data_IF_480685235390
#
_entry.id   IF_480685235390
#
_cell.length_a   1.000
_cell.length_b   1.000
_cell.length_c   1.000
_cell.angle_alpha   90.00
_cell.angle_beta   90.00
_cell.angle_gamma   90.00
#
_symmetry.space_group_name_H-M   'P 1'
#
loop_
_entity.id
_entity.type
_entity.pdbx_description
1 polymer ?
2 non-polymer ?
3 non-polymer ?
4 non-polymer ?
5 water ?
#
# COMPACT_ATOMS: atom_id res chain seq x y z
N UNK A 174 17.69 10.26 -13.73
CA UNK A 174 18.64 9.20 -14.08
C UNK A 174 18.10 7.83 -13.68
N UNK A 175 17.38 7.19 -14.61
CA UNK A 175 16.82 5.87 -14.38
C UNK A 175 15.81 5.86 -13.23
N UNK A 176 15.08 6.96 -13.06
CA UNK A 176 14.08 7.09 -12.01
C UNK A 176 12.86 7.79 -12.56
N UNK A 177 11.82 7.02 -12.85
CA UNK A 177 10.59 7.58 -13.40
C UNK A 177 9.51 7.69 -12.31
N UNK A 178 8.62 8.64 -12.49
CA UNK A 178 7.60 8.97 -11.50
C UNK A 178 6.22 8.62 -12.03
N UNK A 179 5.41 8.00 -11.16
CA UNK A 179 4.04 7.61 -11.47
C UNK A 179 3.11 8.45 -10.59
N UNK A 180 2.42 9.45 -11.14
CA UNK A 180 1.52 10.26 -10.32
C UNK A 180 0.41 9.39 -9.73
N UNK A 181 0.14 9.59 -8.44
CA UNK A 181 -0.89 8.86 -7.71
C UNK A 181 -2.05 9.80 -7.44
N UNK A 182 -3.23 9.46 -7.95
CA UNK A 182 -4.43 10.24 -7.69
C UNK A 182 -5.10 9.74 -6.40
N UNK A 183 -5.51 10.70 -5.57
CA UNK A 183 -6.22 10.39 -4.32
C UNK A 183 -7.71 10.51 -4.61
N UNK A 184 -8.38 9.36 -4.73
CA UNK A 184 -9.79 9.35 -5.06
C UNK A 184 -10.64 9.66 -3.83
N UNK A 185 -11.92 9.95 -4.08
CA UNK A 185 -12.84 10.21 -2.98
C UNK A 185 -13.02 8.99 -2.08
N UNK A 186 -12.75 7.79 -2.59
CA UNK A 186 -12.88 6.55 -1.83
C UNK A 186 -11.62 6.21 -1.05
N UNK A 187 -10.70 7.17 -0.89
CA UNK A 187 -9.47 7.03 -0.12
C UNK A 187 -8.41 6.21 -0.85
N UNK A 188 -8.64 5.84 -2.10
CA UNK A 188 -7.66 5.11 -2.88
C UNK A 188 -6.58 6.05 -3.41
N UNK A 189 -5.37 5.53 -3.52
CA UNK A 189 -4.27 6.19 -4.24
C UNK A 189 -3.99 5.33 -5.47
N UNK A 190 -4.60 5.69 -6.60
CA UNK A 190 -4.50 4.91 -7.82
C UNK A 190 -3.55 5.60 -8.78
N UNK A 191 -2.74 4.80 -9.47
CA UNK A 191 -1.86 5.26 -10.51
C UNK A 191 -2.41 4.95 -11.89
N UNK A 192 -1.50 4.70 -12.83
CA UNK A 192 -1.85 4.36 -14.19
C UNK A 192 -1.05 3.16 -14.63
N UNK A 193 -1.71 2.20 -15.26
CA UNK A 193 -1.07 0.99 -15.77
C UNK A 193 -1.69 0.64 -17.11
N UNK A 194 -0.85 0.42 -18.12
CA UNK A 194 -1.31 0.06 -19.46
C UNK A 194 -1.19 -1.44 -19.65
N UNK A 195 -2.28 -2.08 -20.07
CA UNK A 195 -2.37 -3.53 -20.16
C UNK A 195 -2.63 -3.92 -21.61
N UNK A 196 -1.81 -4.84 -22.12
CA UNK A 196 -2.04 -5.43 -23.43
C UNK A 196 -1.61 -4.55 -24.58
N UNK A 197 -1.87 -5.05 -25.78
CA UNK A 197 -1.52 -4.38 -27.02
C UNK A 197 -2.64 -4.61 -28.03
N UNK A 198 -3.28 -3.55 -28.54
CA UNK A 198 -3.05 -2.16 -28.11
C UNK A 198 -3.38 -1.96 -26.64
N UNK A 199 -2.66 -1.06 -25.97
CA UNK A 199 -2.79 -0.95 -24.52
C UNK A 199 -4.16 -0.45 -24.09
N UNK A 200 -4.63 -0.97 -22.95
CA UNK A 200 -5.85 -0.52 -22.31
C UNK A 200 -5.49 0.01 -20.93
N UNK A 201 -6.00 1.20 -20.60
CA UNK A 201 -5.58 1.91 -19.40
C UNK A 201 -6.42 1.49 -18.20
N UNK A 202 -5.76 1.17 -17.10
CA UNK A 202 -6.41 0.91 -15.82
C UNK A 202 -5.71 1.74 -14.76
N UNK A 203 -6.40 1.92 -13.63
CA UNK A 203 -5.91 2.76 -12.54
C UNK A 203 -5.91 1.94 -11.26
N UNK A 204 -4.88 1.14 -11.06
CA UNK A 204 -4.82 0.27 -9.87
C UNK A 204 -4.15 0.98 -8.69
N UNK A 205 -4.24 0.33 -7.54
CA UNK A 205 -3.50 0.77 -6.38
C UNK A 205 -2.13 0.10 -6.38
N UNK A 206 -1.17 0.73 -5.72
CA UNK A 206 0.19 0.20 -5.59
C UNK A 206 0.38 -0.22 -4.14
N UNK A 207 0.45 -1.53 -3.92
CA UNK A 207 0.21 -2.14 -2.61
C UNK A 207 1.42 -2.94 -2.17
N UNK A 208 2.17 -2.42 -1.20
CA UNK A 208 3.26 -3.19 -0.61
C UNK A 208 2.76 -4.31 0.30
N UNK A 209 1.45 -4.39 0.54
CA UNK A 209 0.87 -5.40 1.40
C UNK A 209 0.47 -6.67 0.70
N UNK A 210 0.67 -6.75 -0.61
CA UNK A 210 0.41 -7.97 -1.36
C UNK A 210 1.39 -8.01 -2.52
N UNK A 211 1.38 -9.12 -3.26
CA UNK A 211 2.29 -9.26 -4.39
C UNK A 211 1.60 -9.58 -5.72
N UNK A 212 0.39 -10.12 -5.71
CA UNK A 212 -0.30 -10.46 -6.95
C UNK A 212 -0.59 -9.20 -7.76
N UNK A 213 -0.50 -9.34 -9.09
CA UNK A 213 -0.98 -8.31 -10.00
C UNK A 213 -2.40 -8.67 -10.43
N UNK A 214 -3.36 -7.79 -10.10
CA UNK A 214 -4.77 -8.01 -10.39
C UNK A 214 -5.27 -6.94 -11.36
N UNK A 215 -6.11 -7.35 -12.30
CA UNK A 215 -6.74 -6.45 -13.26
C UNK A 215 -8.22 -6.80 -13.36
N UNK A 216 -9.08 -5.79 -13.26
CA UNK A 216 -10.51 -6.00 -13.45
C UNK A 216 -10.80 -6.16 -14.94
N UNK A 217 -11.49 -7.24 -15.31
CA UNK A 217 -11.68 -7.61 -16.69
C UNK A 217 -13.15 -7.56 -17.08
N UNK A 218 -13.40 -7.60 -18.40
CA UNK A 218 -14.76 -7.68 -18.91
C UNK A 218 -15.43 -9.01 -18.61
N UNK A 219 -14.69 -9.99 -18.07
CA UNK A 219 -15.31 -11.25 -17.65
C UNK A 219 -16.15 -11.08 -16.39
N UNK A 220 -15.89 -10.02 -15.61
CA UNK A 220 -16.70 -9.73 -14.43
C UNK A 220 -17.89 -8.86 -14.86
N UNK A 221 -19.09 -9.43 -14.80
CA UNK A 221 -20.30 -8.75 -15.21
C UNK A 221 -21.06 -8.13 -14.04
N UNK A 222 -20.43 -8.04 -12.87
CA UNK A 222 -21.10 -7.51 -11.70
C UNK A 222 -21.12 -5.99 -11.74
N UNK A 223 -22.09 -5.42 -11.01
CA UNK A 223 -22.28 -3.97 -11.03
C UNK A 223 -21.00 -3.23 -10.62
N UNK A 224 -20.35 -3.69 -9.56
CA UNK A 224 -19.15 -3.03 -9.09
C UNK A 224 -18.01 -3.11 -10.10
N UNK A 225 -18.11 -4.00 -11.09
CA UNK A 225 -17.10 -4.11 -12.13
C UNK A 225 -17.41 -3.21 -13.32
N UNK A 226 -18.66 -3.22 -13.79
CA UNK A 226 -19.02 -2.47 -14.99
C UNK A 226 -18.85 -0.96 -14.80
N UNK A 227 -18.90 -0.47 -13.56
CA UNK A 227 -18.76 0.96 -13.32
C UNK A 227 -17.35 1.47 -13.63
N UNK A 228 -16.37 0.58 -13.78
CA UNK A 228 -15.00 1.00 -14.04
C UNK A 228 -14.62 0.66 -15.48
N UNK A 229 -13.43 1.07 -15.90
CA UNK A 229 -12.95 0.81 -17.26
C UNK A 229 -12.33 -0.58 -17.28
N UNK A 230 -13.17 -1.59 -17.48
CA UNK A 230 -12.72 -2.97 -17.45
C UNK A 230 -11.77 -3.26 -18.60
N UNK A 231 -10.70 -4.00 -18.30
CA UNK A 231 -9.78 -4.45 -19.33
C UNK A 231 -10.38 -5.64 -20.07
N UNK A 232 -10.38 -5.55 -21.40
CA UNK A 232 -10.96 -6.59 -22.24
C UNK A 232 -9.83 -7.45 -22.81
N UNK A 233 -9.61 -8.66 -22.29
CA UNK A 233 -8.48 -9.46 -22.78
C UNK A 233 -8.63 -9.92 -24.22
N UNK A 234 -9.85 -9.98 -24.73
CA UNK A 234 -10.07 -10.46 -26.10
C UNK A 234 -9.74 -9.40 -27.14
N UNK A 235 -9.38 -8.19 -26.73
CA UNK A 235 -8.95 -7.14 -27.63
C UNK A 235 -7.45 -6.89 -27.55
N UNK A 236 -6.70 -7.77 -26.88
CA UNK A 236 -5.26 -7.63 -26.72
C UNK A 236 -4.55 -8.75 -27.46
N UNK A 237 -3.62 -8.38 -28.34
CA UNK A 237 -2.86 -9.37 -29.09
C UNK A 237 -1.87 -10.13 -28.20
N UNK A 238 -1.51 -9.59 -27.04
CA UNK A 238 -0.48 -10.18 -26.20
C UNK A 238 -1.05 -11.00 -25.04
N UNK A 239 -2.38 -11.03 -24.87
CA UNK A 239 -2.96 -11.80 -23.77
C UNK A 239 -2.73 -13.29 -24.01
N UNK A 240 -2.32 -14.00 -22.96
CA UNK A 240 -2.10 -15.44 -23.01
C UNK A 240 -2.75 -16.04 -21.77
N UNK A 241 -3.96 -16.58 -21.93
CA UNK A 241 -4.59 -17.30 -20.84
C UNK A 241 -3.79 -18.54 -20.51
N UNK A 242 -3.79 -18.91 -19.22
CA UNK A 242 -3.06 -20.09 -18.81
C UNK A 242 -3.56 -21.33 -19.56
N UNK A 243 -2.64 -22.23 -19.88
CA UNK A 243 -3.01 -23.46 -20.57
C UNK A 243 -4.09 -24.21 -19.82
N UNK A 244 -4.02 -24.20 -18.48
CA UNK A 244 -4.97 -24.88 -17.61
C UNK A 244 -5.83 -23.83 -16.91
N UNK A 245 -7.12 -24.11 -16.78
CA UNK A 245 -8.00 -23.20 -16.09
C UNK A 245 -7.65 -23.13 -14.61
N UNK A 246 -7.45 -21.92 -14.11
CA UNK A 246 -7.10 -21.69 -12.72
C UNK A 246 -8.07 -20.72 -12.08
N UNK A 247 -8.25 -20.85 -10.77
CA UNK A 247 -9.11 -19.95 -10.02
C UNK A 247 -8.39 -19.51 -8.76
N UNK A 248 -8.33 -18.21 -8.53
CA UNK A 248 -7.69 -17.63 -7.37
C UNK A 248 -8.70 -16.79 -6.61
N UNK A 249 -8.84 -17.06 -5.31
CA UNK A 249 -9.77 -16.32 -4.46
C UNK A 249 -8.96 -15.67 -3.34
N UNK A 250 -9.00 -14.34 -3.28
CA UNK A 250 -8.21 -13.57 -2.31
C UNK A 250 -9.17 -12.69 -1.50
N UNK A 251 -8.87 -12.54 -0.22
CA UNK A 251 -9.65 -11.65 0.63
C UNK A 251 -9.10 -10.23 0.51
N UNK A 252 -10.01 -9.27 0.39
CA UNK A 252 -9.64 -7.86 0.21
C UNK A 252 -10.52 -7.02 1.16
N UNK A 253 -10.13 -6.99 2.43
CA UNK A 253 -10.89 -6.23 3.40
C UNK A 253 -12.23 -6.89 3.68
N UNK A 254 -13.30 -6.10 3.59
CA UNK A 254 -14.65 -6.60 3.81
C UNK A 254 -15.21 -7.34 2.60
N UNK A 255 -14.38 -7.62 1.60
CA UNK A 255 -14.83 -8.34 0.42
C UNK A 255 -13.82 -9.36 -0.06
N UNK A 256 -14.09 -9.97 -1.22
CA UNK A 256 -13.21 -10.97 -1.79
C UNK A 256 -13.08 -10.73 -3.28
N UNK A 257 -11.97 -11.22 -3.84
CA UNK A 257 -11.71 -11.17 -5.27
C UNK A 257 -11.48 -12.59 -5.77
N UNK A 258 -12.08 -12.91 -6.91
CA UNK A 258 -11.93 -14.20 -7.53
C UNK A 258 -11.74 -14.01 -9.03
N UNK A 259 -10.95 -14.88 -9.64
CA UNK A 259 -10.71 -14.77 -11.07
C UNK A 259 -9.77 -15.85 -11.56
N UNK A 260 -9.37 -15.70 -12.82
CA UNK A 260 -8.51 -16.65 -13.51
C UNK A 260 -7.09 -16.09 -13.58
N UNK A 261 -6.22 -16.77 -14.34
CA UNK A 261 -4.81 -16.43 -14.42
C UNK A 261 -4.38 -16.41 -15.87
N UNK A 262 -3.56 -15.41 -16.22
CA UNK A 262 -3.01 -15.31 -17.56
C UNK A 262 -1.73 -14.50 -17.53
N UNK A 263 -1.18 -14.28 -18.72
CA UNK A 263 0.00 -13.44 -18.91
C UNK A 263 -0.33 -12.29 -19.84
N UNK A 264 0.32 -11.15 -19.61
CA UNK A 264 0.08 -9.98 -20.44
C UNK A 264 1.36 -9.17 -20.55
N UNK A 265 1.35 -8.23 -21.49
CA UNK A 265 2.36 -7.18 -21.57
C UNK A 265 1.83 -5.96 -20.81
N UNK A 266 2.66 -5.40 -19.94
CA UNK A 266 2.31 -4.23 -19.15
C UNK A 266 3.32 -3.11 -19.40
N UNK A 267 2.84 -1.88 -19.29
CA UNK A 267 3.69 -0.70 -19.36
C UNK A 267 3.40 0.15 -18.13
N UNK A 268 4.44 0.46 -17.36
CA UNK A 268 4.35 1.33 -16.20
C UNK A 268 5.36 2.45 -16.37
N UNK A 269 4.88 3.69 -16.37
CA UNK A 269 5.79 4.82 -16.56
C UNK A 269 6.64 4.70 -17.80
N UNK A 270 6.04 4.27 -18.91
CA UNK A 270 6.74 4.11 -20.18
C UNK A 270 7.85 3.06 -20.11
N UNK A 271 7.73 2.10 -19.19
CA UNK A 271 8.62 0.96 -19.11
C UNK A 271 7.80 -0.31 -19.28
N UNK A 272 8.27 -1.21 -20.13
CA UNK A 272 7.52 -2.39 -20.55
C UNK A 272 7.91 -3.61 -19.71
N UNK A 273 6.91 -4.45 -19.42
CA UNK A 273 7.12 -5.76 -18.80
C UNK A 273 6.30 -6.77 -19.59
N UNK A 274 6.98 -7.74 -20.19
CA UNK A 274 6.34 -8.78 -20.97
C UNK A 274 6.28 -10.10 -20.19
N UNK A 275 5.35 -10.97 -20.62
CA UNK A 275 5.23 -12.32 -20.05
C UNK A 275 4.93 -12.28 -18.56
N UNK A 276 4.11 -11.33 -18.13
CA UNK A 276 3.81 -11.13 -16.72
C UNK A 276 2.52 -11.85 -16.36
N UNK A 277 2.61 -12.76 -15.39
CA UNK A 277 1.42 -13.46 -14.90
C UNK A 277 0.59 -12.52 -14.03
N UNK A 278 -0.73 -12.64 -14.15
CA UNK A 278 -1.62 -11.75 -13.40
C UNK A 278 -2.99 -12.42 -13.25
N UNK A 279 -3.76 -11.90 -12.31
CA UNK A 279 -5.11 -12.39 -12.07
C UNK A 279 -6.14 -11.55 -12.78
N UNK A 280 -7.07 -12.23 -13.45
CA UNK A 280 -8.19 -11.57 -14.12
C UNK A 280 -9.39 -11.60 -13.19
N UNK A 281 -9.76 -10.45 -12.63
CA UNK A 281 -10.91 -10.39 -11.75
C UNK A 281 -12.15 -10.81 -12.53
N UNK A 282 -12.82 -11.87 -12.07
CA UNK A 282 -14.08 -12.32 -12.64
C UNK A 282 -15.27 -12.08 -11.72
N UNK A 283 -15.03 -11.87 -10.44
CA UNK A 283 -16.10 -11.60 -9.48
C UNK A 283 -15.55 -10.78 -8.33
N UNK A 284 -16.40 -9.93 -7.77
CA UNK A 284 -16.06 -9.13 -6.60
C UNK A 284 -17.05 -9.32 -5.46
N UNK A 285 -17.88 -10.36 -5.51
CA UNK A 285 -18.85 -10.62 -4.46
C UNK A 285 -18.18 -11.08 -3.18
N UNK A 292 -23.83 -5.07 1.30
CA UNK A 292 -22.65 -4.69 2.07
C UNK A 292 -21.38 -5.25 1.44
N UNK A 293 -20.77 -4.45 0.55
CA UNK A 293 -19.56 -4.89 -0.14
C UNK A 293 -18.66 -3.68 -0.34
N UNK A 294 -17.36 -3.85 -0.05
CA UNK A 294 -16.42 -2.74 -0.16
C UNK A 294 -16.32 -2.25 -1.59
N UNK A 295 -16.50 -3.14 -2.57
CA UNK A 295 -16.37 -2.74 -3.97
C UNK A 295 -17.52 -1.86 -4.43
N UNK A 296 -18.69 -1.95 -3.79
CA UNK A 296 -19.79 -1.06 -4.13
C UNK A 296 -19.55 0.37 -3.67
N UNK A 297 -18.42 0.64 -3.01
CA UNK A 297 -18.10 1.97 -2.52
C UNK A 297 -16.88 2.59 -3.16
N UNK A 298 -16.00 1.79 -3.77
CA UNK A 298 -14.80 2.29 -4.41
C UNK A 298 -14.89 1.97 -5.91
N UNK A 299 -14.02 2.63 -6.68
CA UNK A 299 -13.88 2.35 -8.11
C UNK A 299 -12.61 1.51 -8.28
N UNK A 300 -12.75 0.22 -8.04
CA UNK A 300 -11.60 -0.69 -8.06
C UNK A 300 -11.30 -1.13 -9.49
N UNK A 301 -10.05 -0.97 -9.91
CA UNK A 301 -9.62 -1.39 -11.23
C UNK A 301 -8.43 -2.34 -11.24
N UNK A 302 -7.84 -2.64 -10.09
CA UNK A 302 -6.78 -3.61 -10.03
C UNK A 302 -5.81 -3.29 -8.90
N UNK A 303 -4.81 -4.16 -8.77
CA UNK A 303 -3.79 -4.03 -7.74
C UNK A 303 -2.43 -4.34 -8.35
N UNK A 304 -1.48 -3.45 -8.12
CA UNK A 304 -0.07 -3.72 -8.42
C UNK A 304 0.57 -4.09 -7.08
N UNK A 305 0.73 -5.39 -6.86
CA UNK A 305 1.34 -5.85 -5.62
C UNK A 305 2.83 -5.60 -5.63
N UNK A 306 3.34 -5.08 -4.51
CA UNK A 306 4.76 -4.77 -4.38
C UNK A 306 5.42 -5.53 -3.24
N UNK A 307 4.72 -6.50 -2.64
CA UNK A 307 5.31 -7.35 -1.63
C UNK A 307 6.34 -8.28 -2.25
N UNK A 308 6.79 -9.23 -1.44
CA UNK A 308 7.83 -10.13 -1.89
C UNK A 308 7.24 -11.38 -2.54
N UNK A 309 8.04 -12.09 -3.34
CA UNK A 309 7.49 -13.19 -4.15
C UNK A 309 6.82 -14.28 -3.35
N UNK A 310 7.26 -14.54 -2.11
CA UNK A 310 6.66 -15.64 -1.36
C UNK A 310 5.16 -15.46 -1.16
N UNK A 311 4.65 -14.23 -1.24
CA UNK A 311 3.23 -13.98 -1.15
C UNK A 311 2.49 -14.18 -2.47
N UNK A 312 3.20 -14.53 -3.54
CA UNK A 312 2.57 -14.68 -4.85
C UNK A 312 1.70 -15.93 -4.89
N UNK A 313 0.49 -15.78 -5.41
CA UNK A 313 -0.35 -16.91 -5.77
C UNK A 313 -0.71 -16.92 -7.24
N UNK A 314 -0.42 -15.85 -7.97
CA UNK A 314 -0.67 -15.74 -9.42
C UNK A 314 0.69 -15.53 -10.08
N UNK A 315 1.36 -16.62 -10.42
CA UNK A 315 2.65 -16.57 -11.09
C UNK A 315 3.78 -16.94 -10.14
N UNK A 316 4.99 -16.94 -10.70
CA UNK A 316 6.20 -17.22 -9.95
C UNK A 316 7.11 -16.01 -9.79
N UNK A 317 7.11 -15.09 -10.76
CA UNK A 317 7.93 -13.89 -10.73
C UNK A 317 7.03 -12.70 -10.49
N UNK A 318 7.36 -11.89 -9.48
CA UNK A 318 6.54 -10.73 -9.17
C UNK A 318 6.68 -9.66 -10.25
N UNK A 319 5.67 -8.80 -10.33
CA UNK A 319 5.69 -7.71 -11.30
C UNK A 319 6.95 -6.86 -11.16
N UNK A 320 7.28 -6.46 -9.93
CA UNK A 320 8.42 -5.57 -9.78
C UNK A 320 9.73 -6.26 -10.14
N UNK A 321 9.91 -7.50 -9.69
CA UNK A 321 11.11 -8.25 -10.07
C UNK A 321 11.19 -8.41 -11.58
N UNK A 322 10.06 -8.71 -12.22
CA UNK A 322 10.03 -8.83 -13.68
C UNK A 322 10.33 -7.49 -14.35
N UNK A 323 9.80 -6.40 -13.78
CA UNK A 323 10.10 -5.08 -14.32
C UNK A 323 11.60 -4.80 -14.29
N UNK A 324 12.26 -5.14 -13.16
CA UNK A 324 13.70 -4.89 -13.05
C UNK A 324 14.48 -5.76 -14.02
N UNK A 325 14.09 -7.03 -14.17
CA UNK A 325 14.86 -7.93 -15.02
C UNK A 325 14.84 -7.49 -16.47
N UNK A 326 13.71 -6.94 -16.93
CA UNK A 326 13.58 -6.48 -18.31
C UNK A 326 13.99 -5.03 -18.48
N UNK A 327 14.42 -4.35 -17.41
CA UNK A 327 14.88 -2.98 -17.45
C UNK A 327 16.09 -2.86 -16.52
N UNK A 328 17.21 -3.44 -16.96
CA UNK A 328 18.42 -3.53 -16.13
C UNK A 328 18.99 -2.17 -15.77
N UNK A 329 18.46 -1.08 -16.33
CA UNK A 329 18.95 0.26 -16.00
C UNK A 329 18.37 0.78 -14.69
N UNK A 330 17.37 0.09 -14.12
CA UNK A 330 16.67 0.57 -12.94
C UNK A 330 17.28 0.00 -11.67
N UNK A 331 17.45 0.85 -10.67
CA UNK A 331 17.90 0.37 -9.37
C UNK A 331 16.76 -0.36 -8.67
N UNK A 332 17.03 -1.47 -7.98
CA UNK A 332 15.95 -2.28 -7.40
C UNK A 332 15.30 -1.63 -6.19
N UNK A 333 14.61 -0.51 -6.39
CA UNK A 333 13.96 0.17 -5.27
C UNK A 333 12.85 1.05 -5.80
N UNK A 334 11.88 1.33 -4.93
CA UNK A 334 10.80 2.25 -5.21
C UNK A 334 10.49 3.03 -3.94
N UNK A 335 9.77 4.15 -4.11
CA UNK A 335 9.44 4.99 -2.97
C UNK A 335 8.08 5.63 -3.19
N UNK A 336 7.48 6.09 -2.10
CA UNK A 336 6.16 6.69 -2.10
C UNK A 336 6.22 8.08 -1.49
N UNK A 337 5.63 9.06 -2.17
CA UNK A 337 5.36 10.37 -1.60
C UNK A 337 3.86 10.58 -1.56
N UNK A 338 3.31 10.69 -0.35
CA UNK A 338 1.87 10.82 -0.14
C UNK A 338 1.57 12.25 0.26
N UNK A 339 0.85 12.97 -0.60
CA UNK A 339 0.45 14.35 -0.32
C UNK A 339 -0.91 14.59 -0.95
N UNK A 340 -1.98 14.09 -0.33
CA UNK A 340 -3.32 14.25 -0.91
C UNK A 340 -3.87 15.66 -0.82
N UNK A 341 -3.16 16.59 -0.16
CA UNK A 341 -3.66 17.95 -0.06
C UNK A 341 -3.58 18.68 -1.39
N UNK A 342 -2.42 18.63 -2.04
CA UNK A 342 -2.21 19.31 -3.32
C UNK A 342 -2.14 18.35 -4.49
N UNK A 343 -2.56 17.10 -4.31
CA UNK A 343 -2.57 16.10 -5.38
C UNK A 343 -1.19 15.97 -6.03
N UNK A 344 -0.15 15.95 -5.21
CA UNK A 344 1.21 15.74 -5.67
C UNK A 344 1.75 14.36 -5.31
N UNK A 345 0.89 13.48 -4.79
CA UNK A 345 1.33 12.13 -4.43
C UNK A 345 1.94 11.44 -5.64
N UNK A 346 3.04 10.72 -5.40
CA UNK A 346 3.81 10.13 -6.49
C UNK A 346 4.40 8.80 -6.05
N UNK A 347 4.41 7.84 -6.97
CA UNK A 347 5.10 6.57 -6.80
C UNK A 347 6.33 6.58 -7.70
N UNK A 348 7.51 6.45 -7.09
CA UNK A 348 8.78 6.51 -7.82
C UNK A 348 9.39 5.13 -7.91
N UNK A 349 9.93 4.81 -9.09
CA UNK A 349 10.65 3.57 -9.32
C UNK A 349 12.09 3.91 -9.67
N UNK A 350 13.04 3.20 -9.05
CA UNK A 350 14.44 3.32 -9.40
C UNK A 350 15.26 4.16 -8.46
N UNK A 351 14.64 4.85 -7.50
CA UNK A 351 15.41 5.66 -6.58
C UNK A 351 14.50 6.64 -5.84
N UNK A 352 15.13 7.69 -5.33
CA UNK A 352 14.45 8.72 -4.55
C UNK A 352 14.77 10.07 -5.14
N UNK A 353 14.11 11.10 -4.61
CA UNK A 353 14.32 12.47 -5.05
C UNK A 353 14.23 13.40 -3.86
N UNK A 354 15.24 14.27 -3.70
CA UNK A 354 15.28 15.20 -2.58
C UNK A 354 14.08 16.14 -2.54
N UNK A 355 13.29 16.22 -3.62
CA UNK A 355 12.14 17.10 -3.65
C UNK A 355 10.96 16.56 -2.84
N UNK A 356 11.06 15.33 -2.33
CA UNK A 356 9.96 14.72 -1.59
C UNK A 356 10.27 14.48 -0.12
N UNK A 357 11.50 14.70 0.33
CA UNK A 357 11.84 14.46 1.72
C UNK A 357 12.89 15.46 2.18
N UNK A 358 12.96 15.62 3.50
CA UNK A 358 13.93 16.49 4.15
C UNK A 358 14.83 15.66 5.04
N UNK A 359 16.04 16.17 5.28
CA UNK A 359 16.98 15.45 6.11
C UNK A 359 17.49 14.20 5.42
N UNK A 360 17.83 13.19 6.23
CA UNK A 360 18.39 11.94 5.75
C UNK A 360 17.36 10.82 5.84
N UNK A 361 17.67 9.72 5.14
CA UNK A 361 16.81 8.55 5.10
C UNK A 361 17.36 7.52 6.07
N UNK A 362 16.52 7.08 7.00
CA UNK A 362 16.89 6.08 7.99
C UNK A 362 16.47 4.70 7.50
N UNK A 363 17.44 3.79 7.39
CA UNK A 363 17.19 2.46 6.84
C UNK A 363 16.86 1.48 7.96
N UNK A 364 15.80 0.70 7.76
CA UNK A 364 15.36 -0.31 8.70
C UNK A 364 15.42 -1.67 8.01
N UNK A 365 16.16 -2.64 8.52
CA UNK A 365 16.26 -3.94 7.83
C UNK A 365 14.95 -4.71 7.88
N UNK A 366 14.65 -5.41 6.79
CA UNK A 366 13.47 -6.26 6.72
C UNK A 366 13.79 -7.61 7.36
N UNK A 367 12.95 -8.05 8.29
CA UNK A 367 13.25 -9.25 9.06
C UNK A 367 12.90 -10.51 8.29
N UNK A 368 11.94 -10.43 7.36
CA UNK A 368 11.54 -11.57 6.56
C UNK A 368 10.98 -11.04 5.24
N UNK A 369 11.47 -11.61 4.13
CA UNK A 369 11.05 -11.15 2.81
C UNK A 369 9.72 -11.80 2.47
N UNK A 370 8.64 -11.15 2.92
CA UNK A 370 7.28 -11.62 2.71
C UNK A 370 6.40 -10.38 2.66
N UNK A 371 6.20 -9.75 3.81
CA UNK A 371 5.82 -8.34 3.85
C UNK A 371 7.08 -7.50 3.97
N UNK A 372 6.91 -6.18 3.82
CA UNK A 372 7.97 -5.24 4.12
C UNK A 372 7.93 -4.98 5.63
N UNK A 373 8.50 -5.92 6.37
CA UNK A 373 8.31 -6.04 7.82
C UNK A 373 9.64 -5.81 8.53
N UNK A 374 9.62 -4.99 9.59
CA UNK A 374 10.82 -4.62 10.32
C UNK A 374 10.56 -4.77 11.81
N UNK A 375 11.64 -4.78 12.59
CA UNK A 375 11.54 -4.84 14.03
C UNK A 375 10.95 -3.55 14.58
N UNK A 376 10.06 -3.69 15.57
CA UNK A 376 9.50 -2.56 16.30
C UNK A 376 9.81 -2.74 17.78
N UNK A 377 10.52 -1.79 18.36
CA UNK A 377 10.97 -1.91 19.74
C UNK A 377 9.94 -1.43 20.76
N UNK A 378 9.02 -0.56 20.39
CA UNK A 378 8.03 -0.09 21.33
C UNK A 378 7.20 1.02 20.74
N UNK A 379 6.09 1.30 21.42
CA UNK A 379 5.17 2.37 21.04
C UNK A 379 4.71 3.07 22.30
N UNK A 380 4.80 4.40 22.31
CA UNK A 380 4.29 5.22 23.39
C UNK A 380 3.28 6.22 22.83
N UNK A 381 2.15 6.35 23.50
CA UNK A 381 1.16 7.39 23.22
C UNK A 381 1.28 8.40 24.34
N UNK A 382 1.97 9.51 24.07
CA UNK A 382 2.35 10.36 25.17
C UNK A 382 3.30 9.61 26.07
N UNK A 383 2.97 9.55 27.36
CA UNK A 383 3.78 8.80 28.32
C UNK A 383 3.30 7.37 28.50
N UNK A 384 2.15 7.01 27.94
CA UNK A 384 1.59 5.67 28.11
C UNK A 384 2.31 4.68 27.21
N UNK A 385 2.84 3.62 27.81
CA UNK A 385 3.47 2.55 27.03
C UNK A 385 2.39 1.66 26.44
N UNK A 386 2.38 1.54 25.12
CA UNK A 386 1.46 0.65 24.42
C UNK A 386 2.16 -0.64 23.97
N UNK A 387 3.45 -0.56 23.67
CA UNK A 387 4.23 -1.67 23.12
C UNK A 387 5.65 -1.52 23.63
N UNK A 388 6.31 -2.63 23.96
CA UNK A 388 5.83 -3.98 23.71
C UNK A 388 6.09 -4.91 24.90
N UNK A 389 5.36 -6.02 24.94
CA UNK A 389 5.64 -7.09 25.89
C UNK A 389 6.24 -8.33 25.25
N UNK A 390 6.00 -8.54 23.96
CA UNK A 390 6.69 -9.54 23.16
C UNK A 390 7.49 -8.82 22.08
N UNK A 391 8.47 -9.53 21.52
CA UNK A 391 9.19 -8.99 20.38
C UNK A 391 8.22 -8.75 19.23
N UNK A 392 8.15 -7.51 18.75
CA UNK A 392 7.08 -7.07 17.86
C UNK A 392 7.65 -6.51 16.56
N UNK A 393 6.77 -6.35 15.57
CA UNK A 393 7.18 -5.98 14.21
C UNK A 393 6.18 -5.01 13.61
N UNK A 394 6.69 -4.11 12.78
CA UNK A 394 5.87 -3.21 11.98
C UNK A 394 5.91 -3.64 10.52
N UNK A 395 4.80 -3.39 9.82
CA UNK A 395 4.68 -3.72 8.40
C UNK A 395 4.28 -2.46 7.66
N UNK A 396 5.06 -2.10 6.64
CA UNK A 396 4.70 -0.97 5.80
C UNK A 396 3.73 -1.44 4.72
N UNK A 397 2.50 -0.93 4.76
CA UNK A 397 1.40 -1.43 3.93
C UNK A 397 0.75 -0.24 3.24
N UNK A 398 1.18 0.04 2.01
CA UNK A 398 0.63 1.17 1.26
C UNK A 398 -0.83 0.95 0.87
N UNK A 399 -1.29 -0.30 0.86
CA UNK A 399 -2.67 -0.59 0.52
C UNK A 399 -3.67 -0.37 1.65
N UNK A 400 -3.20 -0.05 2.84
CA UNK A 400 -4.07 0.21 3.98
C UNK A 400 -3.96 1.67 4.38
N UNK A 401 -5.10 2.35 4.51
CA UNK A 401 -5.07 3.77 4.85
C UNK A 401 -4.79 3.99 6.34
N UNK A 402 -5.36 3.16 7.21
CA UNK A 402 -5.16 3.31 8.65
C UNK A 402 -3.90 2.60 9.11
N UNK A 403 -3.41 3.02 10.27
CA UNK A 403 -2.47 2.21 11.03
C UNK A 403 -3.25 1.14 11.81
N UNK A 404 -2.53 0.11 12.25
CA UNK A 404 -3.14 -0.96 13.01
C UNK A 404 -2.30 -1.32 14.23
N UNK A 405 -2.95 -1.93 15.20
CA UNK A 405 -2.33 -2.57 16.34
C UNK A 405 -3.07 -3.87 16.61
N UNK A 406 -2.41 -4.86 17.21
CA UNK A 406 -3.12 -6.06 17.65
C UNK A 406 -4.29 -5.70 18.54
N UNK A 407 -5.29 -6.58 18.57
CA UNK A 407 -6.53 -6.27 19.28
C UNK A 407 -6.27 -5.89 20.73
N UNK A 408 -5.34 -6.58 21.38
CA UNK A 408 -5.07 -6.30 22.79
C UNK A 408 -4.56 -4.87 22.99
N UNK A 409 -3.67 -4.41 22.12
CA UNK A 409 -3.11 -3.08 22.26
C UNK A 409 -4.04 -1.99 21.73
N UNK A 410 -4.89 -2.32 20.74
CA UNK A 410 -5.83 -1.33 20.23
C UNK A 410 -6.78 -0.85 21.31
N UNK A 411 -7.18 -1.76 22.20
CA UNK A 411 -8.04 -1.37 23.31
C UNK A 411 -7.38 -0.32 24.18
N UNK A 412 -6.10 -0.51 24.51
CA UNK A 412 -5.39 0.48 25.30
C UNK A 412 -5.16 1.78 24.57
N UNK A 413 -4.99 1.72 23.25
CA UNK A 413 -4.82 2.93 22.46
C UNK A 413 -6.07 3.80 22.50
N UNK A 414 -7.23 3.20 22.24
CA UNK A 414 -8.47 3.97 22.22
C UNK A 414 -8.85 4.50 23.60
N UNK A 415 -8.29 3.94 24.67
CA UNK A 415 -8.56 4.46 26.01
C UNK A 415 -7.84 5.76 26.29
N UNK A 416 -6.79 6.08 25.54
CA UNK A 416 -6.05 7.31 25.74
C UNK A 416 -6.11 8.26 24.56
N UNK A 417 -6.67 7.84 23.42
CA UNK A 417 -6.82 8.69 22.26
C UNK A 417 -8.31 8.74 21.91
N UNK A 418 -9.03 9.78 22.35
CA UNK A 418 -10.46 9.85 22.11
C UNK A 418 -10.80 10.54 20.79
N UNK A 419 -12.01 10.26 20.31
CA UNK A 419 -12.58 11.05 19.24
C UNK A 419 -13.24 12.29 19.82
N UNK A 420 -13.44 13.30 18.97
CA UNK A 420 -13.95 14.57 19.46
C UNK A 420 -14.66 15.29 18.33
N UNK A 421 -15.69 16.09 18.63
CA UNK A 421 -16.34 16.89 17.60
C UNK A 421 -15.33 17.82 16.94
N UNK A 422 -15.35 17.85 15.61
CA UNK A 422 -14.37 18.61 14.86
C UNK A 422 -15.02 19.16 13.60
N UNK A 423 -14.54 20.34 13.18
CA UNK A 423 -14.85 20.91 11.89
C UNK A 423 -13.55 21.33 11.23
N UNK A 424 -13.62 21.65 9.94
CA UNK A 424 -12.42 22.07 9.23
C UNK A 424 -11.86 23.38 9.77
N UNK A 425 -12.64 24.12 10.55
CA UNK A 425 -12.21 25.41 11.07
C UNK A 425 -11.61 25.34 12.46
N UNK A 426 -11.76 24.22 13.17
CA UNK A 426 -11.25 24.10 14.53
C UNK A 426 -10.47 22.82 14.79
N UNK A 427 -10.29 21.94 13.79
CA UNK A 427 -9.61 20.69 14.05
C UNK A 427 -8.19 20.92 14.57
N UNK A 428 -7.52 21.97 14.09
CA UNK A 428 -6.18 22.28 14.58
C UNK A 428 -6.21 22.69 16.06
N UNK A 429 -7.24 23.43 16.46
CA UNK A 429 -7.39 23.76 17.88
C UNK A 429 -7.74 22.52 18.70
N UNK A 430 -8.66 21.70 18.22
CA UNK A 430 -9.09 20.53 18.99
C UNK A 430 -7.92 19.58 19.25
N UNK A 431 -7.06 19.40 18.26
CA UNK A 431 -5.98 18.41 18.33
C UNK A 431 -4.67 18.99 18.84
N UNK A 432 -4.65 20.26 19.24
CA UNK A 432 -3.39 20.91 19.59
C UNK A 432 -2.61 20.11 20.64
N UNK A 433 -3.29 19.68 21.71
CA UNK A 433 -2.64 19.02 22.82
C UNK A 433 -2.98 17.54 22.92
N UNK A 434 -3.33 16.92 21.79
CA UNK A 434 -3.44 15.48 21.74
C UNK A 434 -2.05 14.85 21.93
N UNK A 435 -2.01 13.59 22.33
CA UNK A 435 -0.71 12.95 22.60
C UNK A 435 0.08 12.70 21.32
N UNK A 436 1.40 12.81 21.45
CA UNK A 436 2.30 12.45 20.37
C UNK A 436 2.58 10.96 20.45
N UNK A 437 2.49 10.28 19.31
CA UNK A 437 2.77 8.84 19.23
C UNK A 437 4.23 8.64 18.85
N UNK A 438 4.94 7.81 19.62
CA UNK A 438 6.34 7.52 19.38
C UNK A 438 6.50 6.05 19.03
N UNK A 439 6.98 5.78 17.82
CA UNK A 439 7.41 4.46 17.41
C UNK A 439 8.93 4.38 17.57
N UNK A 440 9.41 3.32 18.23
CA UNK A 440 10.82 3.15 18.53
C UNK A 440 11.39 2.05 17.64
N UNK A 441 12.34 2.42 16.78
CA UNK A 441 13.03 1.48 15.91
C UNK A 441 14.52 1.56 16.27
N UNK A 442 14.89 0.86 17.34
CA UNK A 442 16.24 0.97 17.87
C UNK A 442 16.51 2.35 18.40
N UNK A 443 17.49 3.05 17.82
CA UNK A 443 17.78 4.42 18.21
C UNK A 443 16.96 5.45 17.45
N UNK A 444 16.17 5.01 16.46
CA UNK A 444 15.36 5.91 15.66
C UNK A 444 14.00 6.10 16.33
N UNK A 445 13.67 7.34 16.67
CA UNK A 445 12.37 7.68 17.25
C UNK A 445 11.52 8.34 16.17
N UNK A 446 10.42 7.70 15.81
CA UNK A 446 9.50 8.19 14.80
C UNK A 446 8.26 8.73 15.50
N UNK A 447 8.02 10.03 15.36
CA UNK A 447 6.88 10.69 15.98
C UNK A 447 5.72 10.80 15.00
N UNK A 448 4.52 10.58 15.51
CA UNK A 448 3.29 10.81 14.76
C UNK A 448 2.50 11.89 15.50
N UNK A 449 2.20 12.99 14.79
CA UNK A 449 1.51 14.10 15.43
C UNK A 449 0.00 13.93 15.31
N UNK A 450 -0.76 14.58 16.18
CA UNK A 450 -2.23 14.43 16.15
C UNK A 450 -2.84 14.71 14.78
N UNK A 451 -2.45 15.79 14.12
CA UNK A 451 -3.00 16.09 12.81
C UNK A 451 -2.58 15.05 11.76
N UNK A 452 -1.69 14.13 12.10
CA UNK A 452 -1.25 13.10 11.17
C UNK A 452 -1.94 11.76 11.40
N UNK A 453 -2.18 11.38 12.66
CA UNK A 453 -2.88 10.13 12.94
C UNK A 453 -4.38 10.32 13.20
N UNK A 454 -4.83 11.56 13.36
CA UNK A 454 -6.26 11.86 13.44
C UNK A 454 -6.75 12.35 12.07
N UNK A 455 -8.01 12.04 11.77
CA UNK A 455 -8.62 12.48 10.52
C UNK A 455 -10.01 13.02 10.82
N UNK A 456 -10.50 13.86 9.91
CA UNK A 456 -11.84 14.42 10.02
C UNK A 456 -12.82 13.52 9.30
N UNK A 457 -13.87 13.09 10.00
CA UNK A 457 -14.85 12.18 9.43
C UNK A 457 -16.20 12.47 10.08
N UNK A 458 -17.15 12.96 9.29
CA UNK A 458 -18.50 13.23 9.76
C UNK A 458 -18.50 14.17 10.96
N UNK A 459 -17.86 15.32 10.77
CA UNK A 459 -17.86 16.39 11.78
C UNK A 459 -17.25 15.90 13.10
N UNK A 460 -16.17 15.14 13.02
CA UNK A 460 -15.50 14.64 14.21
C UNK A 460 -14.07 14.25 13.86
N UNK A 461 -13.16 14.49 14.80
CA UNK A 461 -11.80 13.98 14.69
C UNK A 461 -11.78 12.54 15.20
N UNK A 462 -11.39 11.61 14.34
CA UNK A 462 -11.28 10.20 14.74
C UNK A 462 -9.86 9.73 14.44
N UNK A 463 -9.33 8.78 15.22
CA UNK A 463 -7.98 8.28 14.93
C UNK A 463 -7.98 7.34 13.74
N UNK A 464 -6.96 7.48 12.90
CA UNK A 464 -6.77 6.62 11.74
C UNK A 464 -6.07 5.32 12.17
N UNK A 465 -6.71 4.62 13.09
CA UNK A 465 -6.21 3.37 13.64
C UNK A 465 -7.33 2.34 13.69
N UNK A 466 -6.97 1.08 13.51
CA UNK A 466 -7.93 0.00 13.59
C UNK A 466 -7.20 -1.30 13.89
N UNK A 467 -7.94 -2.27 14.40
CA UNK A 467 -7.43 -3.62 14.57
C UNK A 467 -7.89 -4.48 13.40
N UNK A 468 -7.14 -5.57 13.16
CA UNK A 468 -7.48 -6.54 12.11
C UNK A 468 -8.32 -7.61 12.78
N UNK A 469 -9.64 -7.41 12.77
CA UNK A 469 -10.55 -8.38 13.39
C UNK A 469 -10.64 -9.67 12.58
N UNK A 470 -10.39 -9.62 11.27
CA UNK A 470 -10.44 -10.82 10.45
C UNK A 470 -9.15 -11.61 10.64
N UNK A 471 -9.22 -12.91 10.96
CA UNK A 471 -7.99 -13.70 11.11
C UNK A 471 -7.15 -13.66 9.85
N UNK A 472 -5.94 -13.10 9.98
CA UNK A 472 -5.04 -12.96 8.86
C UNK A 472 -3.61 -13.02 9.37
N UNK A 473 -2.66 -12.99 8.43
CA UNK A 473 -1.24 -13.04 8.76
C UNK A 473 -0.74 -11.75 9.40
N UNK A 474 -1.53 -10.68 9.37
CA UNK A 474 -1.11 -9.37 9.86
C UNK A 474 -1.64 -9.03 11.24
N UNK A 475 -2.42 -9.91 11.87
CA UNK A 475 -3.17 -9.51 13.06
C UNK A 475 -2.30 -9.35 14.30
N UNK A 476 -1.02 -9.74 14.26
CA UNK A 476 -0.11 -9.52 15.38
C UNK A 476 0.93 -8.46 15.10
N UNK A 477 0.93 -7.87 13.91
CA UNK A 477 1.89 -6.84 13.54
C UNK A 477 1.28 -5.46 13.71
N UNK A 478 2.11 -4.44 13.50
CA UNK A 478 1.69 -3.04 13.58
C UNK A 478 1.84 -2.44 12.18
N UNK A 479 0.71 -2.31 11.48
CA UNK A 479 0.75 -1.79 10.12
C UNK A 479 0.92 -0.27 10.13
N UNK A 480 1.72 0.22 9.18
CA UNK A 480 1.90 1.65 8.95
C UNK A 480 1.35 1.96 7.57
N UNK A 481 0.32 2.81 7.52
CA UNK A 481 -0.45 3.03 6.33
C UNK A 481 -0.20 4.38 5.66
N UNK A 482 -1.00 4.64 4.63
CA UNK A 482 -0.79 5.83 3.81
C UNK A 482 -1.24 7.11 4.50
N UNK A 483 -2.31 7.06 5.29
CA UNK A 483 -2.86 8.27 5.90
C UNK A 483 -2.16 8.59 7.22
N UNK A 484 -2.01 7.61 8.10
CA UNK A 484 -1.50 7.85 9.44
C UNK A 484 0.01 7.80 9.54
N UNK A 485 0.72 7.56 8.44
CA UNK A 485 2.17 7.50 8.49
C UNK A 485 2.83 8.13 7.26
N UNK A 486 2.37 7.74 6.08
CA UNK A 486 3.06 8.14 4.85
C UNK A 486 2.83 9.60 4.50
N UNK A 487 1.78 10.23 5.04
CA UNK A 487 1.62 11.66 4.84
C UNK A 487 2.78 12.45 5.45
N UNK A 488 3.31 11.97 6.57
CA UNK A 488 4.41 12.63 7.25
C UNK A 488 5.78 12.13 6.81
N UNK A 489 5.89 10.85 6.47
CA UNK A 489 7.18 10.23 6.20
C UNK A 489 7.27 9.74 4.76
N UNK A 490 8.31 10.18 4.06
CA UNK A 490 8.66 9.62 2.77
C UNK A 490 9.26 8.23 2.95
N UNK A 491 8.71 7.23 2.26
CA UNK A 491 9.10 5.85 2.46
C UNK A 491 9.82 5.30 1.23
N UNK A 492 10.90 4.56 1.48
CA UNK A 492 11.72 3.96 0.44
C UNK A 492 11.80 2.46 0.69
N UNK A 493 11.78 1.69 -0.39
CA UNK A 493 11.77 0.23 -0.32
C UNK A 493 12.87 -0.31 -1.21
N UNK A 494 13.85 -0.98 -0.60
CA UNK A 494 15.05 -1.44 -1.30
C UNK A 494 15.06 -2.97 -1.25
N UNK A 495 15.10 -3.59 -2.42
CA UNK A 495 15.17 -5.05 -2.52
C UNK A 495 16.59 -5.51 -2.28
N UNK A 496 16.77 -6.37 -1.28
CA UNK A 496 18.09 -6.88 -0.95
C UNK A 496 18.76 -7.62 -2.08
N UNK A 497 20.03 -7.30 -2.35
CA UNK A 497 20.80 -7.91 -3.42
C UNK A 497 21.63 -9.04 -2.85
N UNK A 498 21.47 -10.24 -3.40
CA UNK A 498 22.24 -11.38 -2.91
C UNK A 498 21.90 -11.66 -1.46
N UNK A 499 22.95 -11.87 -0.65
CA UNK A 499 22.75 -12.11 0.77
C UNK A 499 22.30 -10.89 1.55
N UNK A 500 22.58 -9.69 1.04
CA UNK A 500 22.20 -8.49 1.74
C UNK A 500 20.68 -8.45 1.93
N UNK A 501 20.20 -8.05 3.10
CA UNK A 501 18.75 -8.00 3.32
C UNK A 501 18.12 -6.76 2.72
N UNK A 502 16.82 -6.88 2.45
CA UNK A 502 16.04 -5.72 2.02
C UNK A 502 15.88 -4.75 3.17
N UNK A 503 15.52 -3.50 2.85
CA UNK A 503 15.37 -2.49 3.87
C UNK A 503 14.25 -1.53 3.48
N UNK A 504 13.70 -0.87 4.50
CA UNK A 504 12.72 0.19 4.33
C UNK A 504 13.34 1.47 4.85
N UNK A 505 13.27 2.53 4.07
CA UNK A 505 13.80 3.83 4.43
C UNK A 505 12.68 4.80 4.78
N UNK A 506 12.92 5.61 5.80
CA UNK A 506 11.93 6.59 6.27
C UNK A 506 12.61 7.94 6.40
N UNK A 507 11.91 8.98 5.97
CA UNK A 507 12.40 10.35 6.04
C UNK A 507 11.21 11.29 6.12
N UNK A 508 11.44 12.47 6.70
CA UNK A 508 10.39 13.46 6.79
C UNK A 508 10.03 13.97 5.40
N UNK A 509 8.77 13.78 5.01
CA UNK A 509 8.31 14.25 3.71
C UNK A 509 8.40 15.77 3.63
N UNK A 510 8.68 16.26 2.42
CA UNK A 510 8.77 17.70 2.19
C UNK A 510 7.42 18.24 1.77
N UNK A 511 7.03 19.37 2.35
CA UNK A 511 5.75 19.99 2.03
C UNK A 511 5.85 20.74 0.71
N UNK A 512 4.79 20.64 -0.09
CA UNK A 512 4.73 21.29 -1.40
C UNK A 512 5.80 20.74 -2.33
#
# INVERSE_FOLDING_TARGET
GTHKVYKVGSEPIPCSQCKDVRECSACLFEEQDSPHAIHLKLNKKKPSDHSNLKKHHDSLKLGGVKYYVKRGEGISGSLGNPSGHTLDDIDSINEEIRIRREESAGVGRNGAEVTAYGGSGPSDRFAGVQRHAHAGGVSGDMASGEQRGSDEIAKGESFIDVKNAHAVVEQTEENVFLIPLKHLRDSQFVGTLLVGVPPQEIHPIFDTGSTNLWVVTTDCEEESCKKVKRYNPYKSKTFRRSFIGKNLHIVFGSGSISGSIGKETFVLGDHTVRNQTFGLVESESNDSLNGDNIFDYIDFEGIVGLGFPEMLSAGKVSFFDNLLSQNKNLSPQFSFYISPEDNTSTFLVGGVSKSFYEGSIYMLPVVKEYYWEVELDGIYVGEKKICCEEKSYAIFDTGTSYNTMPSAQMKGFFDVVPSAPCTEENYQEVLKNYPVIKYLFGDLVIELLPEEYMILNEESCIPAYMQIDVPSEKNHAYLLGSIAFMRHYYTVFVRGAGGQPSMVGVAKARAAAEAAQKVAELENLYFQGDYKDDDDKH
#
